data_IF_708694988621
#
_entry.id   IF_708694988621
#
_cell.length_a   1.000
_cell.length_b   1.000
_cell.length_c   1.000
_cell.angle_alpha   90.00
_cell.angle_beta   90.00
_cell.angle_gamma   90.00
#
_symmetry.space_group_name_H-M   'P 1'
#
loop_
_entity.id
_entity.type
_entity.pdbx_description
1 polymer ?
#
# COMPACT_ATOMS: atom_id res chain seq x y z
N UNK A 1 -5.18 -1.32 24.96
CA UNK A 1 -4.64 -0.43 24.17
C UNK A 1 -4.96 -1.37 22.69
N UNK A 2 -5.56 0.09 21.81
CA UNK A 2 -6.06 -0.19 20.00
C UNK A 2 -5.24 0.30 19.46
N UNK A 3 -4.69 0.03 18.52
CA UNK A 3 -4.07 0.65 17.29
C UNK A 3 -5.47 1.26 16.65
N UNK A 4 -5.49 2.78 16.04
CA UNK A 4 -6.25 3.29 15.57
C UNK A 4 -5.88 4.09 13.85
N UNK A 5 -4.67 4.40 13.61
CA UNK A 5 -4.02 5.03 12.52
C UNK A 5 -2.65 4.93 12.65
N UNK A 6 -2.24 4.70 11.40
CA UNK A 6 -0.57 5.01 11.12
C UNK A 6 -0.82 6.97 10.38
N UNK A 7 0.09 7.49 11.17
CA UNK A 7 0.20 8.65 10.82
C UNK A 7 1.27 9.08 9.73
N UNK A 8 1.18 10.14 8.92
CA UNK A 8 2.24 10.29 8.10
C UNK A 8 2.38 12.08 8.24
N UNK A 9 3.59 12.52 8.50
CA UNK A 9 4.22 13.68 8.09
C UNK A 9 4.13 14.42 7.06
N UNK A 10 3.85 15.08 6.93
CA UNK A 10 3.46 15.73 5.29
C UNK A 10 3.79 17.28 5.78
N UNK A 11 3.74 18.00 4.64
CA UNK A 11 4.38 19.33 4.53
C UNK A 11 3.17 20.26 4.16
N UNK A 12 2.14 19.70 3.61
CA UNK A 12 1.51 20.12 2.91
C UNK A 12 0.23 19.31 3.21
N UNK A 13 -0.76 19.63 3.43
CA UNK A 13 -2.22 18.46 3.72
C UNK A 13 -3.31 19.01 2.34
N UNK A 14 -2.91 19.74 1.73
CA UNK A 14 -3.96 20.44 -0.24
C UNK A 14 -2.68 19.27 -0.94
N UNK A 15 -2.10 19.19 -1.20
CA UNK A 15 -1.54 18.53 -2.00
C UNK A 15 -0.85 17.35 -1.56
N UNK A 16 -0.57 16.47 -0.06
CA UNK A 16 -0.72 15.27 0.23
C UNK A 16 -2.18 14.45 0.30
N UNK A 17 -3.23 15.11 0.23
CA UNK A 17 -4.54 14.75 0.05
C UNK A 17 -4.96 14.67 -1.59
N UNK A 18 -4.53 15.43 -2.28
CA UNK A 18 -4.74 15.54 -3.24
C UNK A 18 -4.00 14.11 -4.59
N UNK A 19 -2.91 14.38 -3.86
CA UNK A 19 -1.82 13.11 -4.27
C UNK A 19 -2.64 11.19 -4.11
N UNK A 20 -3.04 11.23 -2.86
CA UNK A 20 -3.89 10.08 -1.99
C UNK A 20 -5.29 9.81 -2.73
N UNK A 21 -5.81 11.16 -3.01
CA UNK A 21 -7.00 11.02 -3.56
C UNK A 21 -7.06 10.80 -5.39
N UNK A 22 -5.82 11.52 -5.86
CA UNK A 22 -5.81 10.92 -7.34
C UNK A 22 -5.14 9.52 -7.59
N UNK A 23 -4.37 9.80 -7.17
CA UNK A 23 -3.34 8.11 -6.99
C UNK A 23 -3.92 6.68 -6.42
N UNK A 24 -4.10 7.00 -5.53
CA UNK A 24 -4.86 5.79 -4.73
C UNK A 24 -6.36 5.74 -4.41
N UNK A 25 -6.77 6.72 -5.20
CA UNK A 25 -8.33 7.06 -4.99
C UNK A 25 -9.01 6.79 -3.56
N UNK A 26 -7.90 7.14 -2.50
CA UNK A 26 -8.62 7.42 -1.34
C UNK A 26 -9.82 8.94 -0.76
N UNK A 27 -10.34 8.76 0.23
CA UNK A 27 -11.15 10.05 0.45
C UNK A 27 -10.99 10.40 1.90
N UNK A 28 -11.43 11.82 1.65
CA UNK A 28 -10.98 11.94 3.32
C UNK A 28 -12.56 11.79 4.11
N UNK A 29 -12.43 11.33 5.42
CA UNK A 29 -13.34 10.85 5.89
C UNK A 29 -13.33 11.61 6.87
N UNK A 30 -12.48 12.04 7.96
CA UNK A 30 -12.30 13.20 8.82
C UNK A 30 -11.14 14.37 8.73
N UNK A 31 -11.94 15.18 9.31
CA UNK A 31 -10.88 17.05 8.90
C UNK A 31 -10.85 17.85 9.94
N UNK A 32 -9.56 17.57 10.45
CA UNK A 32 -9.15 18.55 12.24
C UNK A 32 -8.34 19.87 11.54
N UNK A 33 -8.24 19.86 10.21
CA UNK A 33 -7.34 20.99 9.48
C UNK A 33 -6.25 20.69 9.40
N UNK A 34 -5.47 21.20 10.46
CA UNK A 34 -3.77 20.39 10.17
C UNK A 34 -3.24 18.65 10.01
N UNK A 35 -4.40 18.09 10.45
CA UNK A 35 -4.91 16.88 10.53
C UNK A 35 -6.06 16.38 9.62
N UNK A 36 -5.45 15.21 9.02
CA UNK A 36 -6.81 14.57 8.28
C UNK A 36 -7.01 12.95 8.39
N UNK A 37 -8.04 12.52 7.90
CA UNK A 37 -8.08 10.55 8.07
C UNK A 37 -8.85 10.49 6.31
N UNK A 38 -8.23 9.64 5.95
CA UNK A 38 -8.50 9.08 4.72
C UNK A 38 -8.95 7.58 5.12
N UNK A 39 -10.14 7.46 3.69
CA UNK A 39 -10.20 5.79 3.97
C UNK A 39 -9.50 4.80 4.01
N UNK A 40 -9.17 3.54 4.78
CA UNK A 40 -8.38 2.94 5.47
C UNK A 40 -7.97 3.36 6.72
N UNK A 41 -8.29 4.71 7.05
CA UNK A 41 -7.49 4.92 8.38
C UNK A 41 -6.28 5.71 8.25
N UNK A 42 -5.74 6.00 7.43
CA UNK A 42 -4.32 6.86 6.93
C UNK A 42 -4.72 8.08 7.81
N UNK A 43 -3.67 8.38 8.51
CA UNK A 43 -3.81 9.92 9.12
C UNK A 43 -2.49 10.79 8.57
N UNK A 44 -3.18 11.60 8.02
CA UNK A 44 -1.85 12.77 7.69
C UNK A 44 -1.95 14.31 8.41
N UNK A 45 -0.61 14.56 8.92
CA UNK A 45 -0.03 15.26 9.79
C UNK A 45 0.63 16.69 9.34
N UNK A 46 0.07 17.70 9.44
CA UNK A 46 0.93 19.16 8.97
C UNK A 46 1.90 19.31 10.32
N UNK A 47 2.52 20.39 10.00
CA UNK A 47 3.41 20.55 11.41
C UNK A 47 3.85 19.24 12.19
N UNK A 48 4.41 18.45 11.81
CA UNK A 48 4.66 17.31 12.77
C UNK A 48 5.60 17.73 14.07
N UNK A 49 6.79 18.53 13.68
CA UNK A 49 7.37 18.72 14.59
C UNK A 49 7.13 19.57 15.39
N UNK A 50 6.59 20.79 15.11
CA UNK A 50 5.59 21.38 16.02
C UNK A 50 4.74 20.31 16.84
N UNK A 51 3.82 19.71 16.13
CA UNK A 51 3.20 19.03 17.39
C UNK A 51 3.59 18.21 18.58
N UNK A 52 5.11 17.42 17.93
CA UNK A 52 6.12 16.85 18.85
C UNK A 52 6.75 17.76 20.01
N UNK A 53 7.03 19.50 19.39
CA UNK A 53 7.71 20.10 20.05
C UNK A 53 9.44 19.28 19.47
N UNK A 54 9.54 18.96 18.61
CA UNK A 54 10.76 18.96 18.28
C UNK A 54 11.11 19.88 17.37
N UNK A 55 12.98 20.14 16.65
CA UNK A 55 13.38 20.59 15.82
C UNK A 55 12.66 20.60 14.65
N UNK A 56 11.91 21.01 13.66
CA UNK A 56 12.02 20.73 11.99
C UNK A 56 13.06 20.31 11.39
N UNK A 57 14.42 21.30 11.69
CA UNK A 57 15.71 20.14 10.93
C UNK A 57 15.95 18.73 11.46
N UNK A 58 15.12 18.52 12.09
CA UNK A 58 15.40 16.54 12.56
C UNK A 58 14.33 15.88 11.59
N UNK A 59 13.88 16.50 10.88
CA UNK A 59 12.71 15.16 10.10
C UNK A 59 13.94 14.93 8.68
N UNK A 60 14.06 13.68 8.69
CA UNK A 60 14.59 12.89 7.41
C UNK A 60 13.42 12.73 6.69
N UNK A 61 13.44 13.04 5.48
CA UNK A 61 12.82 13.02 4.45
C UNK A 61 13.64 11.76 3.24
N UNK A 62 12.38 10.88 2.76
CA UNK A 62 13.20 9.43 1.98
C UNK A 62 14.21 8.96 3.48
N UNK A 63 13.02 8.42 4.45
CA UNK A 63 14.34 7.72 5.55
C UNK A 63 14.28 6.12 4.87
N UNK A 64 13.53 5.63 4.33
CA UNK A 64 13.19 4.22 3.87
C UNK A 64 13.39 3.19 4.83
N UNK A 65 12.34 3.86 5.78
CA UNK A 65 12.65 2.57 7.34
C UNK A 65 11.21 2.60 7.24
N UNK A 66 10.10 2.77 6.90
CA UNK A 66 8.68 2.35 6.35
C UNK A 66 7.91 2.54 5.63
N UNK A 67 6.66 1.97 4.81
CA UNK A 67 5.88 1.87 4.00
C UNK A 67 4.35 1.56 4.30
N UNK A 68 3.35 2.73 3.60
CA UNK A 68 2.13 1.95 3.65
C UNK A 68 1.81 1.10 2.67
N UNK A 69 1.04 -0.05 3.04
CA UNK A 69 1.10 -1.22 2.00
C UNK A 69 -0.35 -1.44 1.65
N UNK A 70 -1.11 -1.43 0.45
CA UNK A 70 -2.03 -1.73 -0.20
C UNK A 70 -2.22 -2.83 -1.01
N UNK A 71 -3.49 -3.17 -1.64
CA UNK A 71 -3.86 -3.99 -2.42
C UNK A 71 -4.76 -3.54 -3.51
N UNK A 72 -4.45 -4.08 -4.39
CA UNK A 72 -5.35 -3.28 -5.89
C UNK A 72 -5.67 -4.89 -6.67
N UNK A 73 -6.97 -4.64 -6.84
CA UNK A 73 -7.50 -6.19 -7.54
C UNK A 73 -7.40 -5.88 -9.60
N UNK A 74 -7.43 -4.52 -9.39
CA UNK A 74 -6.86 -4.23 -10.98
C UNK A 74 -5.63 -3.32 -10.69
N UNK A 75 -4.51 -4.75 -10.83
CA UNK A 75 -3.54 -3.87 -10.03
C UNK A 75 -2.22 -3.78 -11.70
N UNK A 76 -2.65 -4.34 -12.56
CA UNK A 76 -1.98 -4.06 -13.88
C UNK A 76 -2.53 -2.86 -14.13
N UNK A 77 -3.67 -2.48 -14.29
CA UNK A 77 -4.56 -0.95 -14.47
C UNK A 77 -4.10 -0.14 -13.70
N UNK A 78 -4.06 -0.46 -12.79
CA UNK A 78 -3.04 1.19 -11.38
C UNK A 78 -1.85 1.11 -12.10
N UNK A 79 -1.01 0.21 -12.25
CA UNK A 79 0.42 0.26 -12.70
C UNK A 79 0.40 1.57 -13.90
N UNK A 80 -0.37 0.87 -14.97
CA UNK A 80 -0.39 1.88 -16.17
C UNK A 80 -0.81 2.78 -15.97
N UNK A 81 -1.60 3.37 -15.19
CA UNK A 81 -2.35 4.79 -14.41
C UNK A 81 -1.29 5.30 -13.98
N UNK A 82 -0.11 4.54 -12.84
CA UNK A 82 0.64 5.48 -12.31
C UNK A 82 1.79 5.98 -13.18
N UNK A 83 2.10 4.81 -14.34
CA UNK A 83 3.38 5.24 -14.47
C UNK A 83 3.45 6.20 -15.84
N UNK A 84 1.84 6.71 -16.03
CA UNK A 84 1.36 7.47 -17.19
C UNK A 84 1.53 8.79 -16.59
N UNK A 85 1.42 9.12 -15.58
CA UNK A 85 1.43 10.69 -14.68
C UNK A 85 3.02 10.99 -15.52
N UNK A 86 3.79 10.33 -15.21
CA UNK A 86 4.89 10.91 -15.49
C UNK A 86 5.53 12.07 -13.78
N UNK A 87 5.18 12.66 -12.99
CA UNK A 87 5.19 13.11 -11.97
C UNK A 87 5.68 12.21 -10.50
N UNK A 88 5.34 10.95 -10.47
CA UNK A 88 5.76 9.94 -9.46
C UNK A 88 6.96 9.36 -9.24
N UNK A 89 8.17 9.54 -8.54
CA UNK A 89 9.15 8.86 -8.30
C UNK A 89 9.06 7.61 -7.93
N UNK A 90 9.38 6.36 -8.24
CA UNK A 90 9.41 5.22 -8.11
C UNK A 90 10.12 5.04 -7.18
N UNK A 91 10.29 3.87 -5.96
CA UNK A 91 11.55 3.39 -5.57
C UNK A 91 12.19 2.33 -6.20
N UNK A 92 11.38 1.58 -6.95
CA UNK A 92 11.80 0.83 -8.32
C UNK A 92 11.01 0.83 -9.19
N UNK A 93 10.57 -0.15 -10.67
CA UNK A 93 9.88 -0.35 -11.24
C UNK A 93 8.80 -1.71 -10.70
N UNK A 94 7.74 -2.41 -11.11
CA UNK A 94 7.25 -3.41 -10.57
C UNK A 94 8.21 -4.23 -11.20
N UNK A 95 7.69 -5.59 -9.84
CA UNK A 95 8.47 -6.91 -9.73
C UNK A 95 7.36 -7.40 -8.98
N UNK A 96 7.94 -8.84 -9.04
CA UNK A 96 7.54 -10.27 -8.38
C UNK A 96 7.91 -10.58 -7.31
N UNK A 97 7.88 -10.24 -6.12
CA UNK A 97 8.44 -10.65 -4.67
C UNK A 97 8.27 -12.35 -4.89
N UNK A 98 9.06 -13.04 -3.94
CA UNK A 98 10.23 -14.39 -3.84
C UNK A 98 8.45 -15.23 -3.44
N UNK A 99 7.46 -14.15 -3.19
CA UNK A 99 6.49 -15.07 -2.94
C UNK A 99 4.93 -15.22 -3.61
N UNK A 100 5.74 -14.99 -5.23
CA UNK A 100 4.97 -14.55 -6.13
C UNK A 100 4.00 -13.46 -6.29
N UNK A 101 3.69 -12.69 -5.48
CA UNK A 101 2.88 -11.39 -5.27
C UNK A 101 3.61 -9.97 -6.15
N UNK A 102 2.53 -9.60 -7.16
CA UNK A 102 3.52 -8.43 -7.93
C UNK A 102 3.36 -7.29 -7.25
N UNK A 103 3.86 -6.23 -6.71
CA UNK A 103 4.07 -4.89 -6.25
C UNK A 103 4.95 -3.65 -7.55
N UNK A 104 4.31 -2.79 -6.83
CA UNK A 104 5.14 -1.41 -7.11
C UNK A 104 5.19 -0.40 -6.02
N UNK A 105 6.55 0.01 -5.76
CA UNK A 105 7.21 1.24 -4.64
C UNK A 105 6.83 2.59 -5.25
N UNK A 106 6.20 3.53 -4.88
CA UNK A 106 6.57 5.00 -4.91
C UNK A 106 6.97 5.62 -3.99
N UNK A 107 7.65 6.94 -3.99
CA UNK A 107 7.16 7.79 -2.97
C UNK A 107 5.98 8.98 -3.15
N UNK A 108 5.38 8.97 -2.03
CA UNK A 108 4.40 10.13 -2.39
C UNK A 108 5.17 11.55 -2.10
N UNK A 109 4.36 13.17 -2.17
CA UNK A 109 5.15 14.01 -2.26
C UNK A 109 5.76 14.13 -1.30
N UNK A 110 6.11 13.81 -0.27
CA UNK A 110 6.95 13.99 1.17
C UNK A 110 7.91 13.05 1.20
N UNK A 111 8.02 12.04 1.04
CA UNK A 111 9.14 10.94 0.75
C UNK A 111 8.97 9.78 1.44
N UNK A 112 7.61 9.49 1.66
CA UNK A 112 6.99 8.12 2.43
C UNK A 112 7.03 6.98 1.15
N UNK A 113 7.12 6.02 1.90
CA UNK A 113 6.65 4.82 0.72
C UNK A 113 5.53 4.35 0.56
N UNK A 114 5.11 4.33 -0.58
CA UNK A 114 4.10 3.25 -0.69
C UNK A 114 4.05 2.10 -1.29
N UNK A 115 3.74 1.35 -0.82
CA UNK A 115 3.28 -0.12 -2.31
C UNK A 115 1.82 -0.63 -1.91
N UNK A 116 1.83 -0.79 -3.43
CA UNK A 116 0.68 -1.56 -4.42
C UNK A 116 0.98 -2.93 -4.92
N UNK A 117 -0.03 -3.60 -3.86
CA UNK A 117 0.78 -5.25 -4.48
C UNK A 117 -0.79 -5.95 -4.72
N UNK A 118 -0.92 -6.78 -5.53
CA UNK A 118 -1.79 -8.06 -5.99
C UNK A 118 -2.66 -8.28 -4.62
N UNK A 119 -3.64 -8.72 -4.67
CA UNK A 119 -4.21 -9.13 -3.28
C UNK A 119 -3.82 -10.72 -3.46
N UNK A 120 -3.58 -10.44 -1.92
CA UNK A 120 -2.64 -12.15 -1.89
C UNK A 120 -3.35 -13.10 -2.55
N UNK A 121 -5.17 -13.44 -2.09
CA UNK A 121 -5.92 -14.15 -2.22
C UNK A 121 -6.19 -14.63 -3.78
N UNK A 122 -6.02 -13.33 -4.73
CA UNK A 122 -5.32 -13.40 -5.84
C UNK A 122 -4.69 -14.03 -6.71
N UNK A 123 -3.62 -13.68 -5.66
CA UNK A 123 -2.04 -14.54 -6.12
C UNK A 123 -2.03 -15.91 -5.76
N UNK A 124 -2.57 -16.88 -4.62
CA UNK A 124 -2.72 -17.66 -4.21
C UNK A 124 -3.76 -18.42 -5.37
N UNK A 125 -4.77 -17.88 -5.84
CA UNK A 125 -5.66 -18.08 -7.22
C UNK A 125 -4.97 -18.52 -8.21
N UNK A 126 -4.42 -17.55 -8.49
CA UNK A 126 -3.47 -17.43 -9.65
C UNK A 126 -2.02 -18.92 -9.62
N UNK A 127 -1.89 -19.21 -8.50
CA UNK A 127 -0.59 -20.10 -8.84
C UNK A 127 -1.70 -21.68 -8.60
N UNK A 128 -2.87 -21.73 -8.39
CA UNK A 128 -3.65 -22.90 -7.78
C UNK A 128 -4.57 -23.13 -8.84
N UNK A 129 -4.38 -22.20 -10.08
CA UNK A 129 -4.49 -22.52 -11.43
C UNK A 129 -3.53 -22.94 -12.23
N UNK A 130 -2.73 -22.47 -11.88
CA UNK A 130 -1.39 -22.62 -12.88
C UNK A 130 -1.13 -24.11 -12.59
N UNK A 131 -1.81 -24.44 -11.54
CA UNK A 131 -1.72 -26.48 -11.55
C UNK A 131 -0.81 -26.79 -10.16
N UNK A 132 -0.54 -25.65 -9.22
CA UNK A 132 0.10 -25.80 -7.98
C UNK A 132 -0.66 -26.66 -6.99
N UNK A 133 0.26 -27.68 -6.17
CA UNK A 133 -0.69 -28.61 -5.22
C UNK A 133 -0.90 -27.14 -4.14
N UNK A 134 -1.68 -27.39 -2.92
CA UNK A 134 -2.19 -26.36 -2.11
C UNK A 134 -1.10 -25.93 -1.24
N UNK A 135 -0.06 -27.63 -1.07
CA UNK A 135 1.06 -27.53 -0.31
C UNK A 135 1.98 -26.67 -1.18
N UNK A 136 2.32 -26.95 -2.23
CA UNK A 136 3.28 -26.06 -2.83
C UNK A 136 3.21 -24.52 -2.85
N UNK A 137 1.60 -23.85 -2.99
CA UNK A 137 1.17 -22.98 -2.65
C UNK A 137 1.08 -22.18 -1.45
N UNK A 138 0.95 -22.89 -0.68
CA UNK A 138 1.23 -22.27 0.64
C UNK A 138 2.46 -22.71 1.22
N UNK A 139 3.88 -23.25 0.58
CA UNK A 139 5.31 -23.06 1.19
C UNK A 139 5.44 -21.98 0.44
N UNK A 140 4.90 -21.63 -1.28
CA UNK A 140 5.50 -20.45 -1.75
C UNK A 140 4.91 -18.73 -1.21
N UNK A 141 3.41 -19.10 -0.87
CA UNK A 141 3.07 -17.50 -0.57
C UNK A 141 3.19 -17.67 0.73
N UNK A 142 3.80 -18.50 1.75
CA UNK A 142 4.00 -18.71 3.60
C UNK A 142 2.12 -18.57 3.74
N UNK A 143 0.90 -18.30 2.72
CA UNK A 143 -0.34 -18.27 3.34
C UNK A 143 -0.40 -19.58 4.01
N UNK A 144 -1.44 -19.73 5.21
CA UNK A 144 -1.83 -20.40 6.13
C UNK A 144 -2.27 -21.87 5.26
N UNK A 145 -1.90 -23.58 4.93
CA UNK A 145 -2.52 -24.18 3.87
C UNK A 145 -4.47 -24.04 4.12
N UNK A 146 -5.11 -23.63 5.27
CA UNK A 146 -6.42 -23.40 5.53
C UNK A 146 -6.94 -22.52 4.59
N UNK A 147 -6.26 -21.65 4.43
CA UNK A 147 -6.57 -20.86 3.56
C UNK A 147 -6.56 -20.75 2.15
N UNK A 148 -5.64 -21.51 1.46
CA UNK A 148 -4.92 -22.26 0.34
C UNK A 148 -5.96 -23.40 -0.27
N UNK A 149 -6.78 -24.37 0.88
CA UNK A 149 -7.44 -25.31 0.61
C UNK A 149 -9.07 -24.62 0.14
N UNK A 150 -9.17 -23.87 0.97
CA UNK A 150 -10.58 -22.77 1.04
C UNK A 150 -10.80 -21.68 -0.28
N UNK A 151 -9.52 -21.36 -0.42
CA UNK A 151 -9.66 -21.15 -2.02
C UNK A 151 -9.54 -21.82 -3.31
N UNK A 152 -8.97 -23.10 -3.00
CA UNK A 152 -9.29 -24.33 -4.39
C UNK A 152 -10.77 -24.76 -4.28
N UNK A 153 -10.92 -24.72 -2.83
CA UNK A 153 -12.40 -25.41 -3.01
C UNK A 153 -13.69 -24.19 -3.90
N UNK A 154 -13.22 -22.96 -3.59
CA UNK A 154 -14.04 -21.74 -3.79
C UNK A 154 -13.51 -21.65 -5.74
N UNK A 155 -12.58 -21.97 -6.42
CA UNK A 155 -12.61 -22.26 -7.56
C UNK A 155 -13.25 -23.30 -8.04
N UNK A 156 -13.19 -24.44 -7.32
CA UNK A 156 -14.19 -25.71 -8.27
C UNK A 156 -15.19 -25.54 -8.20
N UNK A 157 -15.98 -25.11 -7.24
CA UNK A 157 -17.00 -25.05 -7.27
C UNK A 157 -18.06 -23.22 -8.52
N UNK A 158 -17.06 -23.29 -8.65
CA UNK A 158 -17.65 -22.11 -10.05
C UNK A 158 -17.29 -22.85 -11.34
#
# INVERSE_FOLDING_TARGET
MKFESPLLAVKDIAVSRRFYEEVLGLQMIVDHGRNIVLTGGLSLQQDFPEMLGLDPDSLVQCSRNAEMYFEEEDFLGFVEKLTSRGDIKLVHPMMEQPWGQRCIRFYDPDGHIIEVGEPMPLVVIRHLVSGMSPDQVSELTMCPLPIVLAARKNIMNK
#
